data_IF_547401844858
#
_entry.id   IF_547401844858
#
_cell.length_a   1.000
_cell.length_b   1.000
_cell.length_c   1.000
_cell.angle_alpha   90.00
_cell.angle_beta   90.00
_cell.angle_gamma   90.00
#
_symmetry.space_group_name_H-M   'P 1'
#
loop_
_entity.id
_entity.type
_entity.pdbx_description
1 polymer ?
#
# COMPACT_ATOMS: atom_id res chain seq x y z
N UNK A 1 -20.07 32.06 3.93
CA UNK A 1 -19.99 31.31 4.94
C UNK A 1 -19.09 30.57 4.79
N UNK A 2 -18.07 30.49 4.54
CA UNK A 2 -16.41 29.44 4.18
C UNK A 2 -16.66 28.49 5.44
N UNK A 3 -17.14 27.57 5.82
CA UNK A 3 -16.69 26.61 7.15
C UNK A 3 -15.29 26.33 6.99
N UNK A 4 -14.32 26.77 7.55
CA UNK A 4 -12.94 26.43 7.51
C UNK A 4 -12.73 25.36 8.35
N UNK A 5 -12.77 24.15 7.72
CA UNK A 5 -12.20 23.24 8.67
C UNK A 5 -11.02 23.12 9.01
N UNK A 6 -10.93 23.46 10.31
CA UNK A 6 -9.34 22.86 10.48
C UNK A 6 -9.70 21.47 11.11
N UNK A 7 -8.09 20.91 10.45
CA UNK A 7 -7.98 18.94 10.83
C UNK A 7 -7.22 19.41 11.22
N UNK A 8 -7.11 19.10 12.83
CA UNK A 8 -5.52 18.68 13.37
C UNK A 8 -4.95 17.91 13.13
N UNK A 9 -3.83 18.43 12.28
CA UNK A 9 -3.17 16.88 11.96
C UNK A 9 -1.95 16.84 13.10
N UNK A 10 -1.94 15.75 13.86
CA UNK A 10 -0.62 15.36 14.41
C UNK A 10 0.58 15.23 13.74
N UNK A 11 1.09 15.44 14.15
CA UNK A 11 2.81 15.49 13.98
C UNK A 11 3.25 13.91 12.68
N UNK A 12 2.77 13.27 12.97
CA UNK A 12 3.18 11.96 12.34
C UNK A 12 1.72 11.64 11.26
N UNK A 13 1.07 12.49 10.94
CA UNK A 13 -0.28 12.48 10.31
C UNK A 13 0.19 12.53 8.69
N UNK A 14 0.15 11.64 7.31
CA UNK A 14 0.30 11.87 6.27
C UNK A 14 -0.91 11.83 5.77
N UNK A 15 -1.58 13.08 5.13
CA UNK A 15 -2.73 12.89 4.41
C UNK A 15 -2.40 13.76 3.28
N UNK A 16 -3.84 13.23 1.98
CA UNK A 16 -3.52 13.42 0.35
C UNK A 16 -4.34 15.29 0.76
N UNK A 17 -3.83 15.99 -0.12
CA UNK A 17 -4.57 17.07 -0.29
C UNK A 17 -4.83 17.45 -1.67
N UNK A 18 -5.97 17.73 -2.29
CA UNK A 18 -6.12 18.29 -3.60
C UNK A 18 -6.48 19.74 -3.46
N UNK A 19 -5.88 20.10 -5.07
CA UNK A 19 -6.36 21.59 -5.10
C UNK A 19 -7.34 21.43 -6.07
N UNK A 20 -8.51 22.02 -5.77
CA UNK A 20 -9.32 21.95 -6.35
C UNK A 20 -9.25 22.99 -8.00
N UNK A 21 -8.31 24.31 -7.88
CA UNK A 21 -8.07 25.26 -8.66
C UNK A 21 -6.89 24.43 -10.00
N UNK A 22 -6.08 23.83 -9.45
CA UNK A 22 -5.28 23.20 -10.03
C UNK A 22 -5.03 21.54 -10.57
N UNK A 23 -6.18 21.33 -10.17
CA UNK A 23 -6.32 19.31 -10.12
C UNK A 23 -4.61 18.61 -9.64
N UNK A 24 -4.15 19.12 -9.01
CA UNK A 24 -2.83 18.76 -8.12
C UNK A 24 -3.47 18.04 -6.92
N UNK A 25 -3.53 16.51 -6.75
CA UNK A 25 -3.30 16.13 -5.23
C UNK A 25 -1.86 15.60 -5.07
N UNK A 26 -1.43 16.35 -3.22
CA UNK A 26 -0.24 15.84 -3.13
C UNK A 26 -0.28 15.62 -1.84
N UNK A 27 0.19 14.81 -1.11
CA UNK A 27 0.77 13.95 0.12
C UNK A 27 1.47 15.09 1.05
N UNK A 28 0.78 15.85 2.05
CA UNK A 28 1.67 16.42 3.21
C UNK A 28 2.09 15.52 4.37
N UNK A 29 3.00 15.49 4.89
CA UNK A 29 3.87 14.58 5.77
C UNK A 29 4.62 15.97 7.01
N UNK A 30 4.28 15.44 7.91
CA UNK A 30 5.45 15.87 9.38
C UNK A 30 5.18 16.86 9.97
N UNK A 31 4.00 18.02 9.18
CA UNK A 31 3.79 19.61 10.24
C UNK A 31 2.21 19.12 10.14
N UNK A 32 1.90 19.98 10.73
CA UNK A 32 0.45 20.20 11.36
C UNK A 32 -0.05 21.30 10.25
N UNK A 33 -0.51 20.99 9.29
CA UNK A 33 -1.11 21.64 7.95
C UNK A 33 -2.89 22.33 8.30
N UNK A 34 -3.25 23.78 8.06
CA UNK A 34 -4.20 24.07 7.76
C UNK A 34 -4.65 24.09 6.16
N UNK A 35 -6.10 23.20 5.97
CA UNK A 35 -6.12 23.35 4.32
C UNK A 35 -6.24 24.79 3.96
N UNK A 36 -6.18 25.21 2.88
CA UNK A 36 -6.59 26.58 2.10
C UNK A 36 -7.69 26.29 1.63
N UNK A 37 -8.37 27.34 1.26
CA UNK A 37 -9.76 27.50 0.95
C UNK A 37 -10.23 26.40 -0.63
N UNK A 38 -9.19 26.97 -0.72
CA UNK A 38 -9.17 25.99 -2.48
C UNK A 38 -8.64 24.64 -2.35
N UNK A 39 -8.31 24.19 -1.03
CA UNK A 39 -8.24 22.51 -0.81
C UNK A 39 -8.54 21.90 0.29
N UNK A 40 -8.90 20.94 -0.45
CA UNK A 40 -9.73 19.25 0.02
C UNK A 40 -8.96 18.34 -0.17
N UNK A 41 -9.64 17.76 1.54
CA UNK A 41 -9.58 16.37 2.06
C UNK A 41 -9.24 15.34 0.81
N UNK A 42 -8.53 14.71 0.42
CA UNK A 42 -8.54 13.85 -1.00
C UNK A 42 -8.48 12.17 -0.15
N UNK A 43 -9.66 11.65 -0.55
CA UNK A 43 -9.24 9.94 0.07
C UNK A 43 -9.05 9.38 -1.62
N UNK A 44 -8.01 8.04 -1.00
CA UNK A 44 -7.39 7.36 -1.70
C UNK A 44 -8.27 6.13 -1.70
N UNK A 45 -8.74 5.49 -2.63
CA UNK A 45 -9.71 4.63 -2.58
C UNK A 45 -7.62 3.25 -3.21
N UNK A 46 -8.29 2.15 -2.51
CA UNK A 46 -7.43 0.92 -3.05
C UNK A 46 -8.33 -0.52 -2.72
N UNK A 47 -8.08 -1.57 -4.09
CA UNK A 47 -8.71 -2.46 -3.98
C UNK A 47 -8.76 -3.62 -2.67
N UNK A 48 -9.29 -4.08 -2.33
CA UNK A 48 -9.69 -4.82 -0.87
C UNK A 48 -8.63 -5.67 -1.03
N UNK A 49 -8.23 -6.24 -1.65
CA UNK A 49 -7.27 -7.69 -1.97
C UNK A 49 -5.73 -7.00 -1.17
N UNK A 50 -5.54 -5.55 -1.89
CA UNK A 50 -4.26 -4.79 -1.42
C UNK A 50 -4.82 -4.14 0.13
N UNK A 51 -5.37 -3.58 0.41
CA UNK A 51 -5.63 -3.34 1.97
C UNK A 51 -5.14 -4.45 2.76
N UNK A 52 -5.96 -5.70 2.76
CA UNK A 52 -5.70 -6.72 2.75
C UNK A 52 -4.15 -7.12 3.21
N UNK A 53 -3.54 -7.13 2.00
CA UNK A 53 -2.28 -7.58 2.34
C UNK A 53 -0.94 -6.48 3.15
N UNK A 54 -1.68 -5.13 3.49
CA UNK A 54 -0.96 -4.08 3.85
C UNK A 54 -1.14 -4.15 5.58
N UNK A 55 -2.04 -4.84 5.90
CA UNK A 55 -2.12 -5.28 6.54
C UNK A 55 -1.56 -6.41 7.34
N UNK A 56 -1.51 -7.28 6.74
CA UNK A 56 -0.78 -8.91 6.75
C UNK A 56 0.38 -8.71 6.51
N UNK A 57 1.67 -8.98 7.78
CA UNK A 57 2.55 -9.26 7.77
C UNK A 57 2.97 -10.35 6.52
N UNK A 58 4.31 -9.41 5.94
CA UNK A 58 4.48 -10.03 4.83
C UNK A 58 5.10 -11.95 5.01
N UNK A 59 5.43 -12.53 6.32
CA UNK A 59 5.69 -13.30 6.62
C UNK A 59 5.14 -14.22 6.66
N UNK A 60 3.70 -13.65 7.04
CA UNK A 60 2.30 -14.87 6.42
C UNK A 60 1.96 -14.83 4.74
N UNK A 61 2.70 -15.73 4.65
CA UNK A 61 2.07 -16.44 2.89
C UNK A 61 0.55 -16.87 2.72
N UNK A 62 -0.02 -15.88 2.64
CA UNK A 62 -1.58 -16.38 2.35
C UNK A 62 -1.61 -17.65 1.67
N UNK A 63 -2.15 -18.75 2.37
CA UNK A 63 -3.10 -19.54 2.06
C UNK A 63 -3.92 -19.54 2.72
N UNK A 64 -5.21 -18.95 1.28
CA UNK A 64 -6.37 -18.40 1.56
C UNK A 64 -7.73 -18.89 2.46
N UNK A 65 -7.13 -19.39 3.25
CA UNK A 65 -7.82 -20.23 4.51
C UNK A 65 -8.40 -19.50 5.69
N UNK A 66 -7.27 -18.74 5.96
CA UNK A 66 -6.77 -18.06 7.52
C UNK A 66 -6.68 -16.01 6.94
N UNK A 67 -7.98 -15.84 6.45
CA UNK A 67 -7.85 -14.40 6.76
C UNK A 67 -8.87 -13.97 7.85
N UNK A 68 -8.35 -12.94 8.66
CA UNK A 68 -9.26 -12.15 9.44
C UNK A 68 -10.36 -11.54 8.83
N UNK A 69 -11.60 -12.02 8.53
CA UNK A 69 -12.69 -11.49 8.17
C UNK A 69 -12.94 -9.96 8.33
N UNK A 70 -12.38 -9.10 9.34
CA UNK A 70 -12.62 -7.85 9.74
C UNK A 70 -11.07 -7.12 9.39
N UNK A 71 -10.83 -6.57 8.31
CA UNK A 71 -9.89 -5.79 8.06
C UNK A 71 -10.47 -4.74 8.83
N UNK A 72 -9.11 -4.13 9.69
CA UNK A 72 -9.80 -2.47 10.86
C UNK A 72 -10.05 -1.42 9.84
N UNK A 73 -11.00 -0.84 9.97
CA UNK A 73 -11.57 0.06 8.46
C UNK A 73 -10.68 1.34 8.69
N UNK A 74 -9.94 1.71 7.68
CA UNK A 74 -8.68 2.45 7.22
C UNK A 74 -9.21 4.15 7.18
N UNK A 75 -8.54 5.01 7.21
CA UNK A 75 -8.78 6.19 7.16
C UNK A 75 -8.50 6.59 5.91
N UNK A 76 -9.49 6.32 4.70
CA UNK A 76 -8.75 6.90 3.43
C UNK A 76 -8.05 8.12 3.17
N UNK A 77 -8.07 9.02 3.75
CA UNK A 77 -7.85 10.05 3.70
C UNK A 77 -5.94 10.36 4.14
N UNK A 78 -5.95 8.98 4.92
CA UNK A 78 -4.65 9.28 5.32
C UNK A 78 -3.44 8.43 3.97
N UNK A 79 -1.63 9.11 4.58
CA UNK A 79 -1.27 8.51 3.16
C UNK A 79 -0.88 7.04 3.62
N UNK A 80 -1.06 6.23 2.40
CA UNK A 80 -0.48 4.82 2.52
C UNK A 80 0.76 4.78 2.74
N UNK A 81 1.08 3.91 3.99
CA UNK A 81 2.65 3.49 4.25
C UNK A 81 2.87 1.98 4.54
N UNK A 82 3.90 1.49 3.73
CA UNK A 82 4.23 0.22 3.88
C UNK A 82 5.40 0.49 4.77
N UNK A 83 5.94 -0.59 5.23
CA UNK A 83 7.29 -0.48 5.75
C UNK A 83 8.03 -2.21 4.63
N UNK A 84 8.79 -1.67 4.02
CA UNK A 84 9.27 -2.59 3.44
C UNK A 84 10.76 -4.07 3.92
N UNK A 85 10.15 -5.06 4.76
CA UNK A 85 11.17 -6.10 5.48
C UNK A 85 12.50 -6.04 4.84
N UNK A 86 13.34 -6.43 5.80
CA UNK A 86 14.68 -6.72 5.27
C UNK A 86 14.79 -7.90 4.06
N UNK A 87 15.44 -7.79 3.43
CA UNK A 87 15.69 -8.15 2.02
C UNK A 87 14.65 -8.78 1.39
N UNK A 88 13.50 -7.93 1.48
CA UNK A 88 12.25 -7.95 0.66
C UNK A 88 12.23 -6.53 -0.68
N UNK A 89 11.40 -6.85 -1.74
CA UNK A 89 11.02 -5.76 -2.45
C UNK A 89 9.56 -5.63 -2.40
N UNK A 90 9.62 -4.18 -3.00
CA UNK A 90 8.16 -3.96 -3.22
C UNK A 90 8.28 -3.26 -4.60
N UNK A 91 7.12 -3.34 -5.72
CA UNK A 91 6.96 -2.81 -6.50
C UNK A 91 5.64 -2.04 -6.85
N UNK A 92 5.66 -0.84 -6.79
CA UNK A 92 5.25 0.35 -6.98
C UNK A 92 4.67 0.80 -8.59
N UNK A 93 4.05 0.64 -8.70
CA UNK A 93 2.99 1.07 -10.16
C UNK A 93 2.78 2.53 -9.85
N UNK A 94 2.53 4.02 -10.68
CA UNK A 94 2.62 5.22 -11.09
C UNK A 94 1.69 4.85 -12.38
N UNK A 95 0.15 5.31 -12.43
CA UNK A 95 -0.81 5.42 -13.29
C UNK A 95 -0.30 6.21 -14.34
N UNK A 96 -0.19 7.99 -13.53
CA UNK A 96 -0.50 8.76 -14.21
C UNK A 96 1.16 9.28 -15.13
N UNK A 97 2.43 8.21 -15.26
CA UNK A 97 3.19 8.41 -15.77
C UNK A 97 3.89 7.27 -15.99
N UNK A 98 2.75 6.22 -15.87
CA UNK A 98 3.56 4.55 -16.65
C UNK A 98 4.17 4.32 -15.87
N UNK A 99 5.11 4.30 -15.50
CA UNK A 99 6.39 3.67 -14.77
C UNK A 99 5.90 3.22 -13.60
N UNK A 100 6.75 1.98 -13.26
CA UNK A 100 7.30 1.22 -12.19
C UNK A 100 8.39 1.73 -11.07
N UNK A 101 8.60 1.48 -10.18
CA UNK A 101 9.47 1.95 -9.56
C UNK A 101 9.71 0.54 -8.21
N UNK A 102 10.77 -0.31 -8.53
CA UNK A 102 11.14 -0.91 -7.29
C UNK A 102 12.13 -0.37 -6.22
N UNK A 103 11.27 -0.92 -4.74
CA UNK A 103 11.74 -0.60 -3.60
C UNK A 103 12.40 -1.39 -2.81
N UNK A 104 13.72 -1.59 -2.34
CA UNK A 104 14.53 -2.65 -1.30
C UNK A 104 14.37 -2.37 -0.14
N UNK A 105 13.65 -3.34 0.87
CA UNK A 105 14.17 -3.03 2.33
C UNK A 105 14.98 -3.15 2.94
N UNK A 106 15.37 -2.52 3.92
CA UNK A 106 14.05 -1.83 5.32
C UNK A 106 14.20 -0.58 4.98
N UNK A 107 12.79 -0.17 4.10
CA UNK A 107 12.88 1.33 3.95
C UNK A 107 11.13 1.39 3.95
N UNK A 108 10.62 2.67 4.84
CA UNK A 108 9.38 3.00 4.79
C UNK A 108 9.13 3.22 3.67
N UNK A 109 7.51 2.56 2.78
CA UNK A 109 7.48 3.17 1.69
C UNK A 109 6.39 4.22 1.66
N UNK A 110 5.96 5.33 0.60
CA UNK A 110 4.70 5.99 1.04
C UNK A 110 4.43 6.34 -0.58
N UNK A 111 3.06 5.94 -0.31
CA UNK A 111 2.11 6.30 -2.09
C UNK A 111 1.79 7.28 -2.18
N UNK A 112 1.98 7.84 -3.37
CA UNK A 112 1.73 8.83 -3.97
C UNK A 112 0.27 8.72 -4.14
N UNK A 113 -0.34 9.55 -5.03
CA UNK A 113 -2.19 9.84 -5.22
C UNK A 113 -2.02 9.08 -6.19
N UNK A 114 -1.61 8.90 -7.42
CA UNK A 114 -1.77 8.19 -8.79
C UNK A 114 -0.35 6.78 -8.56
N UNK A 115 -0.06 6.24 -7.09
CA UNK A 115 0.80 5.31 -7.08
C UNK A 115 -0.24 3.94 -6.65
N UNK A 116 0.03 2.76 -6.94
CA UNK A 116 -0.14 2.11 -6.32
C UNK A 116 0.70 0.57 -5.84
N UNK A 117 0.21 -0.11 -5.26
CA UNK A 117 1.32 -1.64 -4.33
C UNK A 117 0.42 -2.49 -5.73
N UNK A 118 2.05 -3.26 -6.47
CA UNK A 118 1.47 -4.15 -7.52
C UNK A 118 1.46 -5.48 -6.52
N UNK A 119 0.02 -5.90 -6.94
CA UNK A 119 0.13 -7.32 -6.27
C UNK A 119 0.41 -8.47 -7.26
N UNK A 120 1.52 -9.33 -6.27
CA UNK A 120 2.35 -10.35 -6.82
C UNK A 120 1.48 -11.85 -6.66
N UNK A 121 1.07 -12.15 -7.86
CA UNK A 121 0.19 -13.88 -7.77
C UNK A 121 1.53 -15.05 -8.01
N UNK A 122 1.96 -15.94 -6.52
CA UNK A 122 3.25 -17.26 -6.95
C UNK A 122 2.36 -18.16 -6.82
N UNK A 123 3.34 -19.14 -7.02
CA UNK A 123 2.68 -20.18 -6.71
C UNK A 123 2.94 -21.17 -5.09
N UNK A 124 2.04 -21.77 -5.04
CA UNK A 124 1.90 -21.77 -3.94
C UNK A 124 1.41 -23.83 -3.64
N UNK A 125 1.53 -24.37 -2.25
CA UNK A 125 1.36 -26.04 -2.15
C UNK A 125 2.58 -27.02 -2.52
N UNK A 126 2.13 -27.82 -2.34
CA UNK A 126 2.82 -29.20 -2.69
C UNK A 126 1.54 -30.63 -3.30
N UNK A 127 1.90 -30.56 -4.76
CA UNK A 127 2.12 -30.06 -5.85
C UNK A 127 1.98 -28.76 -6.17
N UNK A 128 2.85 -27.84 -6.55
CA UNK A 128 2.99 -26.38 -6.78
C UNK A 128 2.08 -25.95 -7.93
N UNK A 129 0.87 -25.24 -7.23
CA UNK A 129 -0.14 -24.98 -7.79
C UNK A 129 -0.50 -23.64 -8.38
N UNK A 130 -0.64 -22.69 -9.46
CA UNK A 130 -0.38 -21.34 -9.64
C UNK A 130 -1.21 -20.32 -9.02
N UNK A 131 -0.80 -19.13 -8.62
CA UNK A 131 -2.03 -18.27 -8.43
C UNK A 131 -2.45 -18.43 -6.40
N UNK A 132 -1.83 -19.15 -6.01
CA UNK A 132 -2.21 -19.49 -4.70
C UNK A 132 -2.07 -18.74 -3.49
N UNK A 133 -0.88 -17.61 -3.21
CA UNK A 133 -0.20 -17.15 -2.63
C UNK A 133 0.14 -15.26 -2.98
N UNK A 134 -0.41 -14.72 -2.33
CA UNK A 134 -0.77 -13.47 -3.00
C UNK A 134 -0.03 -12.93 -2.23
N UNK A 135 0.95 -11.32 -2.83
CA UNK A 135 2.23 -10.93 -1.79
C UNK A 135 1.85 -9.40 -2.59
N UNK A 136 2.33 -8.37 -1.55
CA UNK A 136 2.48 -7.27 -2.18
C UNK A 136 4.21 -6.82 -2.36
N UNK A 137 5.04 -7.48 -1.20
CA UNK A 137 6.57 -7.82 -1.57
C UNK A 137 6.86 -8.77 -1.88
N UNK A 138 8.05 -9.29 -2.49
CA UNK A 138 8.67 -10.28 -2.96
C UNK A 138 9.98 -10.65 -1.56
N UNK A 139 9.94 -11.39 -0.84
CA UNK A 139 11.24 -11.80 -0.63
C UNK A 139 12.01 -12.56 -1.19
N UNK A 140 13.48 -11.75 -1.10
CA UNK A 140 14.78 -11.99 -1.70
C UNK A 140 15.67 -12.60 -0.85
N UNK A 141 15.99 -13.19 0.57
CA UNK A 141 16.45 -13.92 1.18
C UNK A 141 16.33 -15.15 0.75
N UNK A 142 17.21 -15.98 1.40
CA UNK A 142 17.23 -17.68 1.22
C UNK A 142 15.37 -18.34 1.33
N UNK A 143 14.73 -18.47 0.93
CA UNK A 143 13.27 -19.12 0.89
C UNK A 143 13.13 -20.34 0.02
N UNK A 144 13.52 -21.36 1.16
CA UNK A 144 13.76 -23.04 0.00
C UNK A 144 12.41 -23.02 -0.58
N UNK A 145 12.31 -22.93 -1.61
CA UNK A 145 10.40 -23.41 -2.03
C UNK A 145 10.49 -25.02 -2.80
N UNK A 146 9.49 -25.77 -1.61
CA UNK A 146 9.43 -27.39 -1.69
C UNK A 146 8.84 -27.79 -3.06
N UNK A 147 8.70 -28.74 -4.09
CA UNK A 147 7.71 -29.16 -4.96
C UNK A 147 7.82 -30.39 -4.94
N UNK A 148 6.29 -31.27 -5.18
CA UNK A 148 6.73 -32.70 -5.59
C UNK A 148 6.17 -32.55 -6.90
N UNK A 149 7.13 -33.50 -7.69
CA UNK A 149 7.05 -33.48 -9.21
C UNK A 149 6.64 -35.22 -9.42
N UNK A 150 5.02 -35.34 -10.10
CA UNK A 150 4.76 -36.45 -10.45
C UNK A 150 5.17 -36.86 -11.85
N UNK A 151 5.95 -38.02 -12.01
CA UNK A 151 6.36 -38.16 -13.29
C UNK A 151 5.97 -39.29 -14.22
#
# INVERSE_FOLDING_TARGET
TGSTLCISIEVNTKLFCGNTSRLLIRSVIGNTYLLTENEELWEKDLPAQVEQLIVLDPRYFEDKTGLPSTIPPRDKSRVITYRVPHNACVQIYDYKSKKARIIFGPELVMLGPDEQFTVLNLSGEKPKAPNKIRAICLLLGPEFSSDIVTM
#
